data_IF_424760819948
#
_entry.id   IF_424760819948
#
_cell.length_a   1.000
_cell.length_b   1.000
_cell.length_c   1.000
_cell.angle_alpha   90.00
_cell.angle_beta   90.00
_cell.angle_gamma   90.00
#
_symmetry.space_group_name_H-M   'P 1'
#
loop_
_entity.id
_entity.type
_entity.pdbx_description
1 polymer ?
2 non-polymer ?
3 water ?
#
# COMPACT_ATOMS: atom_id res chain seq x y z
N UNK A 1 17.70 -23.88 0.76
CA UNK A 1 16.44 -23.15 0.85
C UNK A 1 16.71 -21.64 0.91
N UNK A 2 15.87 -20.85 0.25
CA UNK A 2 16.13 -19.41 0.15
C UNK A 2 16.12 -18.73 1.51
N UNK A 3 16.86 -17.62 1.60
CA UNK A 3 16.87 -16.77 2.78
C UNK A 3 16.78 -15.31 2.39
N UNK A 4 15.77 -14.58 2.88
CA UNK A 4 15.63 -13.16 2.52
C UNK A 4 16.83 -12.34 2.94
N UNK A 5 17.38 -11.57 2.00
CA UNK A 5 18.47 -10.66 2.34
C UNK A 5 17.93 -9.50 3.16
N UNK A 6 18.60 -9.20 4.27
CA UNK A 6 18.28 -8.06 5.08
C UNK A 6 17.41 -8.31 6.29
N UNK A 7 17.30 -9.56 6.74
CA UNK A 7 16.47 -9.85 7.90
C UNK A 7 17.19 -9.42 9.18
N UNK A 8 16.49 -8.64 10.02
CA UNK A 8 17.06 -8.05 11.23
C UNK A 8 16.13 -8.34 12.41
N UNK A 9 16.66 -8.93 13.46
CA UNK A 9 15.95 -8.96 14.74
C UNK A 9 16.18 -7.62 15.42
N UNK A 10 15.09 -6.84 15.60
CA UNK A 10 15.21 -5.47 16.06
C UNK A 10 15.48 -5.42 17.57
N UNK A 11 16.18 -4.38 18.03
CA UNK A 11 16.43 -4.25 19.47
C UNK A 11 15.13 -4.07 20.24
N UNK A 12 15.01 -4.75 21.39
CA UNK A 12 13.79 -4.61 22.20
C UNK A 12 13.61 -3.17 22.66
N UNK A 13 12.37 -2.68 22.54
CA UNK A 13 12.00 -1.34 22.94
C UNK A 13 10.77 -1.42 23.82
N UNK A 14 10.61 -0.48 24.75
CA UNK A 14 9.35 -0.42 25.48
C UNK A 14 8.22 -0.12 24.54
N UNK A 15 7.01 -0.61 24.84
CA UNK A 15 5.86 -0.32 23.97
C UNK A 15 5.66 1.18 23.80
N UNK A 16 5.26 1.56 22.59
CA UNK A 16 4.84 2.93 22.34
C UNK A 16 3.49 3.19 22.99
N UNK A 17 3.19 4.45 23.33
CA UNK A 17 1.88 4.76 23.92
C UNK A 17 0.75 4.38 22.98
N UNK A 18 -0.39 3.95 23.53
CA UNK A 18 -1.49 3.46 22.67
C UNK A 18 -2.01 4.46 21.66
N UNK A 19 -1.88 5.77 21.88
CA UNK A 19 -2.40 6.74 20.93
C UNK A 19 -1.39 7.11 19.85
N UNK A 20 -0.32 6.32 19.70
CA UNK A 20 0.68 6.59 18.67
C UNK A 20 0.13 6.41 17.26
N UNK A 21 -1.00 5.72 17.09
CA UNK A 21 -1.63 5.56 15.80
C UNK A 21 -2.71 6.60 15.54
N UNK A 22 -2.82 7.61 16.41
CA UNK A 22 -3.79 8.69 16.20
C UNK A 22 -3.49 9.45 14.92
N UNK A 23 -4.55 9.85 14.22
CA UNK A 23 -4.45 10.53 12.91
C UNK A 23 -5.34 11.79 12.93
N UNK A 24 -4.90 12.82 13.67
CA UNK A 24 -5.74 13.97 13.95
C UNK A 24 -5.57 15.13 12.96
N UNK A 25 -4.84 14.95 11.87
CA UNK A 25 -4.76 16.02 10.88
C UNK A 25 -5.85 15.88 9.81
N UNK A 26 -6.81 14.99 10.00
CA UNK A 26 -7.75 14.61 8.96
C UNK A 26 -6.98 14.27 7.68
N UNK A 27 -6.09 13.27 7.73
CA UNK A 27 -5.12 13.08 6.65
C UNK A 27 -5.74 12.75 5.31
N UNK A 28 -6.94 12.17 5.28
CA UNK A 28 -7.45 11.65 4.01
C UNK A 28 -8.07 12.73 3.14
N UNK A 29 -8.21 13.96 3.63
CA UNK A 29 -8.78 15.02 2.81
C UNK A 29 -7.73 15.50 1.80
N UNK A 30 -8.16 15.66 0.55
CA UNK A 30 -7.24 15.99 -0.54
C UNK A 30 -7.84 17.09 -1.40
N UNK A 31 -7.22 17.38 -2.54
CA UNK A 31 -7.60 18.54 -3.33
C UNK A 31 -8.65 18.21 -4.39
N UNK A 32 -9.62 19.11 -4.53
CA UNK A 32 -10.68 18.93 -5.52
C UNK A 32 -10.09 18.83 -6.94
N UNK A 33 -10.64 17.97 -7.80
CA UNK A 33 -10.15 17.89 -9.17
C UNK A 33 -10.39 19.19 -9.92
N UNK A 34 -9.68 19.34 -11.04
CA UNK A 34 -9.88 20.51 -11.88
C UNK A 34 -11.28 20.51 -12.47
N UNK A 35 -11.80 21.72 -12.70
CA UNK A 35 -13.13 21.86 -13.28
C UNK A 35 -13.14 21.61 -14.79
N UNK A 36 -12.07 21.96 -15.49
CA UNK A 36 -12.05 21.85 -16.94
C UNK A 36 -10.97 20.89 -17.40
N UNK A 37 -11.21 20.26 -18.55
CA UNK A 37 -10.20 19.37 -19.12
C UNK A 37 -8.94 20.14 -19.48
N UNK A 38 -9.09 21.39 -19.93
CA UNK A 38 -7.93 22.20 -20.27
C UNK A 38 -7.02 22.41 -19.06
N UNK A 39 -7.61 22.69 -17.89
CA UNK A 39 -6.81 22.84 -16.68
C UNK A 39 -6.09 21.54 -16.34
N UNK A 40 -6.79 20.42 -16.45
CA UNK A 40 -6.19 19.13 -16.13
C UNK A 40 -5.03 18.83 -17.06
N UNK A 41 -5.23 19.05 -18.36
CA UNK A 41 -4.16 18.74 -19.31
C UNK A 41 -2.94 19.61 -19.08
N UNK A 42 -3.14 20.88 -18.70
CA UNK A 42 -1.98 21.72 -18.39
C UNK A 42 -1.21 21.21 -17.18
N UNK A 43 -1.91 20.63 -16.20
CA UNK A 43 -1.23 20.15 -15.00
C UNK A 43 -0.33 18.96 -15.27
N UNK A 44 -0.55 18.22 -16.36
CA UNK A 44 0.29 17.06 -16.67
C UNK A 44 1.08 17.25 -17.96
N UNK A 45 1.24 18.50 -18.41
CA UNK A 45 1.95 18.76 -19.65
C UNK A 45 3.39 18.23 -19.62
N UNK A 46 4.05 18.34 -18.46
CA UNK A 46 5.44 17.89 -18.39
C UNK A 46 5.54 16.37 -18.47
N UNK A 47 4.58 15.67 -17.85
CA UNK A 47 4.56 14.22 -17.98
C UNK A 47 4.29 13.83 -19.42
N UNK A 48 3.31 14.47 -20.05
CA UNK A 48 3.00 14.17 -21.44
C UNK A 48 4.23 14.39 -22.32
N UNK A 49 4.99 15.46 -22.04
CA UNK A 49 6.17 15.77 -22.85
C UNK A 49 7.28 14.75 -22.63
N UNK A 50 7.34 14.14 -21.45
CA UNK A 50 8.30 13.07 -21.23
C UNK A 50 7.86 11.76 -21.86
N UNK A 51 6.61 11.67 -22.32
CA UNK A 51 6.15 10.52 -23.08
C UNK A 51 5.68 9.34 -22.27
N UNK A 52 5.82 9.37 -20.95
CA UNK A 52 5.33 8.29 -20.11
C UNK A 52 5.22 8.78 -18.68
N UNK A 53 4.33 8.12 -17.95
CA UNK A 53 4.17 8.33 -16.51
C UNK A 53 5.13 7.41 -15.78
N UNK A 54 5.95 7.96 -14.88
CA UNK A 54 6.92 7.17 -14.11
C UNK A 54 6.30 6.87 -12.77
N UNK A 55 6.16 5.57 -12.46
CA UNK A 55 5.37 5.09 -11.34
C UNK A 55 6.28 4.30 -10.43
N UNK A 56 6.28 4.63 -9.14
CA UNK A 56 7.04 3.88 -8.15
C UNK A 56 6.21 2.79 -7.54
N UNK A 57 6.74 1.57 -7.56
CA UNK A 57 6.12 0.39 -6.95
C UNK A 57 7.19 -0.72 -6.97
N UNK A 58 6.81 -1.96 -6.70
CA UNK A 58 7.74 -3.07 -6.92
C UNK A 58 7.03 -4.18 -7.70
N UNK A 59 7.73 -5.29 -7.96
CA UNK A 59 7.14 -6.37 -8.75
C UNK A 59 7.05 -7.64 -7.91
N UNK A 60 6.91 -7.48 -6.61
CA UNK A 60 6.79 -8.66 -5.77
C UNK A 60 5.65 -8.62 -4.76
N UNK A 61 4.64 -7.81 -5.01
CA UNK A 61 3.52 -7.62 -4.07
C UNK A 61 2.29 -8.27 -4.69
N UNK A 62 2.04 -9.53 -4.30
CA UNK A 62 0.93 -10.25 -4.92
C UNK A 62 -0.39 -9.52 -4.73
N UNK A 63 -1.19 -9.52 -5.79
CA UNK A 63 -2.50 -8.89 -5.96
C UNK A 63 -2.37 -7.40 -6.24
N UNK A 64 -1.20 -6.77 -6.03
CA UNK A 64 -1.08 -5.33 -6.16
C UNK A 64 -0.09 -4.89 -7.22
N UNK A 65 1.14 -5.44 -7.20
CA UNK A 65 2.10 -5.14 -8.26
C UNK A 65 3.08 -6.32 -8.31
N UNK A 66 2.92 -7.18 -9.31
CA UNK A 66 3.69 -8.41 -9.35
C UNK A 66 3.78 -8.87 -10.79
N UNK A 67 4.61 -9.88 -11.03
CA UNK A 67 4.74 -10.44 -12.37
C UNK A 67 3.87 -11.69 -12.46
N UNK A 68 2.92 -11.67 -13.40
CA UNK A 68 2.00 -12.79 -13.56
C UNK A 68 2.77 -14.04 -13.99
N UNK A 69 2.58 -15.17 -13.30
CA UNK A 69 3.35 -16.38 -13.63
C UNK A 69 2.97 -17.02 -14.95
N UNK A 70 1.76 -16.78 -15.47
CA UNK A 70 1.33 -17.34 -16.74
C UNK A 70 1.76 -16.46 -17.91
N UNK A 71 1.53 -15.15 -17.79
CA UNK A 71 1.78 -14.23 -18.90
C UNK A 71 3.10 -13.50 -18.80
N UNK A 72 3.77 -13.53 -17.64
CA UNK A 72 5.00 -12.79 -17.47
C UNK A 72 4.85 -11.29 -17.41
N UNK A 73 3.63 -10.77 -17.34
CA UNK A 73 3.40 -9.34 -17.39
C UNK A 73 3.23 -8.74 -15.99
N UNK A 74 3.63 -7.48 -15.86
CA UNK A 74 3.45 -6.76 -14.61
C UNK A 74 1.98 -6.40 -14.44
N UNK A 75 1.40 -6.72 -13.29
CA UNK A 75 -0.04 -6.61 -13.13
C UNK A 75 -0.37 -6.46 -11.64
N UNK A 76 -1.65 -6.33 -11.34
CA UNK A 76 -2.13 -6.16 -9.98
C UNK A 76 -2.95 -4.90 -9.82
N UNK A 77 -3.59 -4.80 -8.65
CA UNK A 77 -4.50 -3.68 -8.38
C UNK A 77 -3.80 -2.33 -8.49
N UNK A 78 -2.61 -2.20 -7.91
CA UNK A 78 -1.91 -0.91 -7.93
C UNK A 78 -1.42 -0.60 -9.34
N UNK A 79 -0.95 -1.62 -10.06
CA UNK A 79 -0.57 -1.42 -11.46
C UNK A 79 -1.76 -0.89 -12.25
N UNK A 80 -2.94 -1.43 -12.00
CA UNK A 80 -4.12 -1.01 -12.76
C UNK A 80 -4.56 0.41 -12.39
N UNK A 81 -4.50 0.77 -11.11
CA UNK A 81 -4.77 2.15 -10.69
C UNK A 81 -3.82 3.11 -11.41
N UNK A 82 -2.52 2.79 -11.42
CA UNK A 82 -1.56 3.66 -12.11
C UNK A 82 -1.88 3.76 -13.60
N UNK A 83 -2.30 2.65 -14.21
CA UNK A 83 -2.61 2.65 -15.63
C UNK A 83 -3.81 3.52 -15.94
N UNK A 84 -4.73 3.66 -14.99
CA UNK A 84 -5.89 4.54 -15.21
C UNK A 84 -5.46 5.99 -15.21
N UNK A 85 -4.50 6.35 -14.35
CA UNK A 85 -3.95 7.71 -14.41
C UNK A 85 -3.28 7.95 -15.76
N UNK A 86 -2.47 6.98 -16.23
CA UNK A 86 -1.84 7.13 -17.54
C UNK A 86 -2.89 7.23 -18.65
N UNK A 87 -4.00 6.50 -18.52
CA UNK A 87 -5.05 6.60 -19.52
C UNK A 87 -5.59 8.02 -19.61
N UNK A 88 -5.77 8.68 -18.47
CA UNK A 88 -6.26 10.05 -18.51
C UNK A 88 -5.23 11.01 -19.10
N UNK A 89 -3.94 10.74 -18.93
CA UNK A 89 -2.90 11.62 -19.46
C UNK A 89 -2.71 11.41 -20.95
N UNK A 90 -2.63 10.15 -21.38
CA UNK A 90 -2.19 9.79 -22.72
C UNK A 90 -3.29 9.25 -23.62
N UNK A 91 -4.44 8.89 -23.07
CA UNK A 91 -5.52 8.29 -23.83
C UNK A 91 -5.61 6.78 -23.70
N UNK A 92 -4.51 6.12 -23.38
CA UNK A 92 -4.47 4.66 -23.19
C UNK A 92 -3.57 4.35 -22.01
N UNK A 93 -3.84 3.22 -21.32
CA UNK A 93 -3.09 2.94 -20.09
C UNK A 93 -1.62 2.62 -20.31
N UNK A 94 -1.18 2.38 -21.54
CA UNK A 94 0.14 1.80 -21.79
C UNK A 94 1.19 2.83 -22.18
N UNK A 95 1.38 3.91 -21.41
CA UNK A 95 2.65 4.65 -21.42
C UNK A 95 3.03 4.85 -19.97
N UNK A 96 3.56 3.78 -19.37
CA UNK A 96 4.01 3.78 -17.98
C UNK A 96 5.41 3.20 -17.94
N UNK A 97 6.29 3.82 -17.18
CA UNK A 97 7.58 3.24 -16.82
C UNK A 97 7.63 3.10 -15.31
N UNK A 98 8.08 1.94 -14.82
CA UNK A 98 8.12 1.67 -13.39
C UNK A 98 9.52 1.93 -12.85
N UNK A 99 9.58 2.55 -11.67
CA UNK A 99 10.81 2.59 -10.89
C UNK A 99 10.61 1.67 -9.70
N UNK A 100 11.45 0.66 -9.58
CA UNK A 100 11.30 -0.33 -8.51
C UNK A 100 11.77 0.28 -7.19
N UNK A 101 10.88 0.28 -6.20
CA UNK A 101 11.11 0.91 -4.90
C UNK A 101 10.69 -0.06 -3.81
N UNK A 102 11.39 -0.02 -2.68
CA UNK A 102 10.91 -0.69 -1.48
C UNK A 102 9.91 0.20 -0.73
N UNK A 103 9.23 -0.41 0.25
CA UNK A 103 8.34 0.37 1.12
C UNK A 103 9.06 1.53 1.77
N UNK A 104 10.30 1.32 2.17
CA UNK A 104 11.07 2.33 2.87
C UNK A 104 11.54 3.46 1.95
N UNK A 105 11.37 3.32 0.64
CA UNK A 105 11.82 4.32 -0.33
C UNK A 105 10.69 5.11 -0.96
N UNK A 106 9.44 4.89 -0.52
CA UNK A 106 8.31 5.54 -1.19
C UNK A 106 8.35 7.05 -0.99
N UNK A 107 8.65 7.50 0.23
CA UNK A 107 8.66 8.94 0.49
C UNK A 107 9.87 9.59 -0.17
N UNK A 108 11.05 8.96 -0.06
CA UNK A 108 12.25 9.62 -0.59
C UNK A 108 12.20 9.73 -2.11
N UNK A 109 11.64 8.73 -2.80
CA UNK A 109 11.52 8.82 -4.25
C UNK A 109 10.67 10.00 -4.67
N UNK A 110 9.63 10.31 -3.89
CA UNK A 110 8.80 11.46 -4.16
C UNK A 110 9.51 12.76 -3.81
N UNK A 111 10.18 12.79 -2.65
CA UNK A 111 10.91 13.99 -2.26
C UNK A 111 11.97 14.36 -3.30
N UNK A 112 12.63 13.37 -3.88
CA UNK A 112 13.69 13.58 -4.85
C UNK A 112 13.19 13.65 -6.28
N UNK A 113 11.87 13.62 -6.50
CA UNK A 113 11.28 13.77 -7.83
C UNK A 113 11.80 12.68 -8.78
N UNK A 114 11.98 11.47 -8.24
CA UNK A 114 12.43 10.33 -9.04
C UNK A 114 11.28 9.56 -9.69
N UNK A 115 10.05 9.79 -9.25
CA UNK A 115 8.86 9.25 -9.89
C UNK A 115 7.83 10.37 -9.93
N UNK A 116 6.84 10.23 -10.82
CA UNK A 116 5.69 11.14 -10.82
C UNK A 116 4.72 10.80 -9.69
N UNK A 117 4.44 9.52 -9.52
CA UNK A 117 3.51 9.05 -8.48
C UNK A 117 4.05 7.74 -7.91
N UNK A 118 3.69 7.48 -6.65
CA UNK A 118 3.85 6.18 -6.03
C UNK A 118 2.47 5.54 -5.91
N UNK A 119 2.30 4.36 -6.48
CA UNK A 119 1.09 3.56 -6.28
C UNK A 119 1.58 2.24 -5.70
N UNK A 120 1.72 2.20 -4.38
CA UNK A 120 2.33 1.05 -3.70
C UNK A 120 1.74 1.01 -2.29
N UNK A 121 0.49 0.54 -2.21
CA UNK A 121 -0.29 0.35 -0.97
C UNK A 121 0.04 1.42 0.07
N UNK A 122 0.03 2.69 -0.30
CA UNK A 122 0.65 3.71 0.54
C UNK A 122 -0.39 4.36 1.45
N UNK A 123 -0.37 3.98 2.72
CA UNK A 123 -1.32 4.55 3.67
C UNK A 123 -1.08 6.04 3.85
N UNK A 124 -2.17 6.79 3.83
CA UNK A 124 -2.16 8.24 4.04
C UNK A 124 -2.12 8.51 5.53
N UNK A 125 -1.06 9.16 6.01
CA UNK A 125 -0.92 9.49 7.42
C UNK A 125 -0.54 10.95 7.59
N UNK A 126 -0.82 11.46 8.79
CA UNK A 126 -0.40 12.81 9.16
C UNK A 126 1.11 12.96 9.06
N UNK A 127 1.85 11.96 9.52
CA UNK A 127 3.30 12.02 9.48
C UNK A 127 3.80 12.11 8.04
N UNK A 128 3.23 11.30 7.15
CA UNK A 128 3.69 11.31 5.78
C UNK A 128 3.26 12.58 5.04
N UNK A 129 2.13 13.17 5.44
CA UNK A 129 1.67 14.39 4.78
C UNK A 129 2.57 15.58 5.08
N UNK A 130 3.43 15.50 6.09
CA UNK A 130 4.41 16.56 6.27
C UNK A 130 5.49 16.52 5.19
N UNK A 131 5.61 15.40 4.49
CA UNK A 131 6.69 15.16 3.55
C UNK A 131 6.26 14.99 2.10
N UNK A 132 5.08 14.41 1.86
CA UNK A 132 4.58 14.20 0.51
C UNK A 132 3.10 14.56 0.47
N UNK A 133 2.56 14.65 -0.74
CA UNK A 133 1.13 14.83 -0.92
C UNK A 133 0.48 13.49 -1.26
N UNK A 134 -0.85 13.48 -1.21
CA UNK A 134 -1.61 12.27 -1.50
C UNK A 134 -2.90 12.62 -2.24
N UNK A 135 -3.31 11.72 -3.12
CA UNK A 135 -4.66 11.73 -3.68
C UNK A 135 -5.68 11.40 -2.58
N UNK A 136 -6.96 11.46 -2.96
CA UNK A 136 -8.01 10.89 -2.13
C UNK A 136 -7.80 9.38 -2.01
N UNK A 137 -8.55 8.78 -1.09
CA UNK A 137 -8.38 7.36 -0.78
C UNK A 137 -8.88 6.51 -1.94
N UNK A 138 -8.05 5.56 -2.41
CA UNK A 138 -8.49 4.67 -3.47
C UNK A 138 -8.74 3.23 -3.02
N UNK A 139 -8.38 2.90 -1.79
CA UNK A 139 -8.67 1.57 -1.22
C UNK A 139 -8.47 1.69 0.28
N UNK A 140 -9.40 1.17 1.05
CA UNK A 140 -9.31 1.23 2.52
C UNK A 140 -9.08 -0.18 3.06
N UNK A 141 -7.87 -0.43 3.54
CA UNK A 141 -7.50 -1.72 4.14
C UNK A 141 -7.44 -1.59 5.66
N UNK A 142 -7.19 -2.70 6.35
CA UNK A 142 -7.01 -2.64 7.80
C UNK A 142 -5.99 -3.68 8.24
N UNK A 143 -5.15 -3.31 9.20
CA UNK A 143 -4.09 -4.21 9.64
C UNK A 143 -4.64 -5.42 10.40
N UNK A 144 -4.19 -6.61 10.04
CA UNK A 144 -4.60 -7.83 10.74
C UNK A 144 -3.37 -8.73 10.92
N UNK A 145 -3.59 -10.01 11.22
CA UNK A 145 -2.52 -10.95 11.55
C UNK A 145 -2.60 -12.14 10.61
N UNK A 146 -1.45 -12.60 10.14
CA UNK A 146 -1.33 -13.82 9.33
C UNK A 146 -0.56 -14.86 10.12
N UNK A 147 -1.10 -16.09 10.20
CA UNK A 147 -0.47 -17.14 10.97
C UNK A 147 -0.77 -18.48 10.30
N UNK A 148 0.06 -19.48 10.54
CA UNK A 148 -0.25 -20.82 10.01
C UNK A 148 -1.52 -21.35 10.65
N UNK A 149 -2.19 -22.25 9.92
CA UNK A 149 -3.46 -22.80 10.40
C UNK A 149 -3.31 -23.61 11.68
N UNK A 150 -2.12 -24.10 12.00
CA UNK A 150 -1.96 -24.85 13.24
C UNK A 150 -1.55 -23.96 14.42
N UNK A 151 -1.45 -22.64 14.23
CA UNK A 151 -1.06 -21.71 15.27
C UNK A 151 -2.25 -21.32 16.14
N UNK A 152 -2.07 -21.21 17.46
CA UNK A 152 -3.16 -20.75 18.32
C UNK A 152 -3.37 -19.24 18.30
N UNK A 153 -2.54 -18.50 17.57
CA UNK A 153 -2.67 -17.05 17.53
C UNK A 153 -4.02 -16.69 16.93
N UNK A 154 -4.83 -15.95 17.69
CA UNK A 154 -6.09 -15.41 17.17
C UNK A 154 -6.34 -13.95 17.54
N UNK A 155 -5.55 -13.36 18.42
CA UNK A 155 -5.77 -11.98 18.84
C UNK A 155 -4.43 -11.30 19.05
N UNK A 156 -4.49 -9.97 19.19
CA UNK A 156 -3.27 -9.17 19.26
C UNK A 156 -2.40 -9.59 20.43
N UNK A 157 -3.01 -9.86 21.60
CA UNK A 157 -2.20 -10.19 22.77
C UNK A 157 -1.44 -11.49 22.61
N UNK A 158 -1.88 -12.37 21.71
CA UNK A 158 -1.14 -13.58 21.41
C UNK A 158 0.21 -13.30 20.74
N UNK A 159 0.40 -12.09 20.20
CA UNK A 159 1.69 -11.76 19.59
C UNK A 159 2.77 -11.46 20.61
N UNK A 160 2.40 -11.16 21.85
CA UNK A 160 3.41 -10.83 22.86
C UNK A 160 4.40 -11.98 23.02
N UNK A 161 5.69 -11.64 22.98
CA UNK A 161 6.75 -12.61 23.13
C UNK A 161 6.97 -13.51 21.93
N UNK A 162 6.18 -13.38 20.88
CA UNK A 162 6.35 -14.19 19.68
C UNK A 162 7.06 -13.38 18.60
N UNK A 163 7.55 -14.09 17.58
CA UNK A 163 8.33 -13.46 16.52
C UNK A 163 7.39 -12.99 15.43
N UNK A 164 7.30 -11.67 15.26
CA UNK A 164 6.41 -11.04 14.29
C UNK A 164 7.26 -10.31 13.26
N UNK A 165 6.98 -10.57 11.99
CA UNK A 165 7.76 -10.01 10.89
C UNK A 165 7.05 -8.79 10.34
N UNK A 166 7.82 -7.75 10.04
CA UNK A 166 7.30 -6.54 9.43
C UNK A 166 8.31 -6.05 8.42
N UNK A 167 7.80 -5.48 7.32
CA UNK A 167 8.68 -4.83 6.36
C UNK A 167 9.08 -3.45 6.87
N UNK A 168 10.35 -3.11 6.68
CA UNK A 168 10.81 -1.79 7.12
C UNK A 168 10.13 -0.69 6.31
N UNK A 169 9.92 0.45 6.96
CA UNK A 169 9.32 1.58 6.28
C UNK A 169 7.81 1.51 6.17
N UNK A 170 7.14 0.74 7.01
CA UNK A 170 5.69 0.58 6.92
C UNK A 170 5.00 1.09 8.19
N UNK A 171 3.74 1.48 8.03
CA UNK A 171 2.88 1.81 9.18
C UNK A 171 2.71 0.61 10.08
N UNK A 172 2.86 -0.59 9.53
CA UNK A 172 2.60 -1.80 10.28
C UNK A 172 3.51 -1.91 11.50
N UNK A 173 4.75 -1.42 11.36
CA UNK A 173 5.72 -1.47 12.46
C UNK A 173 5.24 -0.65 13.66
N UNK A 174 4.80 0.58 13.41
CA UNK A 174 4.32 1.45 14.49
C UNK A 174 3.27 0.75 15.34
N UNK A 175 2.32 0.08 14.68
CA UNK A 175 1.23 -0.57 15.40
C UNK A 175 1.74 -1.76 16.22
N UNK A 176 2.68 -2.53 15.67
CA UNK A 176 3.26 -3.64 16.41
C UNK A 176 4.09 -3.13 17.59
N UNK A 177 4.66 -1.94 17.47
CA UNK A 177 5.45 -1.34 18.55
C UNK A 177 4.60 -0.86 19.71
N UNK A 178 3.27 -0.87 19.57
CA UNK A 178 2.39 -0.50 20.66
C UNK A 178 1.97 -1.70 21.51
N UNK A 179 2.26 -2.92 21.05
CA UNK A 179 1.81 -4.12 21.73
C UNK A 179 2.61 -4.31 23.01
N UNK A 180 1.91 -4.63 24.11
CA UNK A 180 2.53 -4.76 25.42
C UNK A 180 2.06 -6.05 26.08
N UNK A 181 2.97 -6.97 26.48
CA UNK A 181 4.42 -6.93 26.27
C UNK A 181 4.77 -7.05 24.78
N UNK A 182 5.95 -6.57 24.37
CA UNK A 182 6.26 -6.53 22.95
C UNK A 182 6.43 -7.92 22.38
N UNK A 183 6.10 -8.11 21.11
CA UNK A 183 6.62 -9.26 20.37
C UNK A 183 8.11 -9.09 20.13
N UNK A 184 8.75 -10.17 19.72
CA UNK A 184 10.06 -10.08 19.09
C UNK A 184 9.81 -9.57 17.67
N UNK A 185 10.45 -8.46 17.31
CA UNK A 185 10.18 -7.83 16.03
C UNK A 185 11.32 -8.13 15.07
N UNK A 186 10.97 -8.75 13.96
CA UNK A 186 11.91 -9.16 12.92
C UNK A 186 11.57 -8.33 11.70
N UNK A 187 12.52 -7.58 11.17
CA UNK A 187 12.19 -6.72 10.04
C UNK A 187 12.93 -7.17 8.79
N UNK A 188 12.29 -6.92 7.64
CA UNK A 188 12.77 -7.35 6.34
C UNK A 188 12.50 -6.24 5.33
N UNK A 189 13.00 -6.46 4.11
CA UNK A 189 12.83 -5.44 3.06
C UNK A 189 11.40 -5.41 2.55
N UNK A 190 10.77 -6.57 2.36
CA UNK A 190 9.42 -6.59 1.78
C UNK A 190 8.59 -7.72 2.37
N UNK A 191 7.28 -7.65 2.13
CA UNK A 191 6.35 -8.59 2.75
C UNK A 191 6.52 -10.00 2.19
N UNK A 192 6.97 -10.12 0.93
CA UNK A 192 7.28 -11.45 0.40
C UNK A 192 8.34 -12.14 1.24
N UNK A 193 9.29 -11.36 1.80
CA UNK A 193 10.32 -11.94 2.66
C UNK A 193 9.73 -12.49 3.95
N UNK A 194 8.71 -11.80 4.50
CA UNK A 194 8.02 -12.32 5.68
C UNK A 194 7.39 -13.66 5.38
N UNK A 195 6.82 -13.82 4.19
CA UNK A 195 6.22 -15.09 3.84
C UNK A 195 7.29 -16.19 3.80
N UNK A 196 8.43 -15.91 3.17
CA UNK A 196 9.51 -16.89 3.17
C UNK A 196 9.92 -17.23 4.60
N UNK A 197 10.08 -16.19 5.44
CA UNK A 197 10.51 -16.41 6.81
C UNK A 197 9.53 -17.29 7.57
N UNK A 198 8.23 -17.10 7.33
CA UNK A 198 7.22 -17.94 7.99
C UNK A 198 7.28 -19.36 7.45
N UNK A 199 7.43 -19.51 6.14
CA UNK A 199 7.54 -20.83 5.54
C UNK A 199 8.74 -21.60 6.10
N UNK A 200 9.84 -20.89 6.39
CA UNK A 200 11.05 -21.49 6.93
C UNK A 200 11.03 -21.55 8.46
N UNK A 201 9.94 -21.13 9.09
CA UNK A 201 9.78 -21.15 10.54
C UNK A 201 10.86 -20.34 11.26
N UNK A 202 11.19 -19.18 10.69
CA UNK A 202 12.07 -18.24 11.35
C UNK A 202 11.28 -17.16 12.09
N UNK A 203 9.96 -17.14 11.92
CA UNK A 203 9.06 -16.24 12.61
C UNK A 203 7.77 -17.00 12.90
N UNK A 204 6.89 -16.38 13.68
CA UNK A 204 5.64 -17.00 14.08
C UNK A 204 4.40 -16.40 13.42
N UNK A 205 4.46 -15.14 13.01
CA UNK A 205 3.30 -14.46 12.44
C UNK A 205 3.78 -13.23 11.69
N UNK A 206 2.91 -12.73 10.81
CA UNK A 206 3.11 -11.49 10.06
C UNK A 206 1.92 -10.58 10.37
N UNK A 207 2.17 -9.28 10.55
CA UNK A 207 1.04 -8.37 10.73
C UNK A 207 1.17 -7.18 9.79
N UNK A 208 0.20 -7.02 8.89
CA UNK A 208 0.10 -5.85 8.01
C UNK A 208 -1.32 -5.80 7.44
N UNK A 209 -1.50 -4.92 6.45
CA UNK A 209 -2.79 -4.73 5.78
C UNK A 209 -3.39 -6.08 5.37
N UNK A 210 -4.69 -6.26 5.65
CA UNK A 210 -5.34 -7.51 5.29
C UNK A 210 -5.32 -7.75 3.78
N UNK A 211 -5.32 -6.68 2.99
CA UNK A 211 -5.15 -6.77 1.55
C UNK A 211 -3.82 -7.43 1.17
N UNK A 212 -2.71 -6.94 1.73
CA UNK A 212 -1.40 -7.53 1.50
C UNK A 212 -1.36 -8.96 2.02
N UNK A 213 -1.90 -9.19 3.22
CA UNK A 213 -1.93 -10.53 3.77
C UNK A 213 -2.69 -11.48 2.88
N UNK A 214 -3.79 -11.02 2.26
CA UNK A 214 -4.56 -11.88 1.36
C UNK A 214 -3.71 -12.35 0.20
N UNK A 215 -2.82 -11.48 -0.31
CA UNK A 215 -1.92 -11.88 -1.37
C UNK A 215 -0.95 -12.95 -0.93
N UNK A 216 -0.55 -12.91 0.34
CA UNK A 216 0.33 -13.95 0.87
C UNK A 216 -0.43 -15.26 1.07
N UNK A 217 -1.68 -15.18 1.54
CA UNK A 217 -2.51 -16.38 1.66
C UNK A 217 -2.70 -17.04 0.30
N UNK A 218 -2.87 -16.24 -0.75
CA UNK A 218 -3.04 -16.83 -2.08
C UNK A 218 -1.83 -17.68 -2.46
N UNK A 219 -0.65 -17.30 -1.99
CA UNK A 219 0.55 -18.06 -2.29
C UNK A 219 0.75 -19.24 -1.35
N UNK A 220 0.10 -19.24 -0.19
CA UNK A 220 0.35 -20.26 0.83
C UNK A 220 -0.95 -20.51 1.58
N UNK A 221 -1.82 -21.40 1.05
CA UNK A 221 -3.13 -21.62 1.66
C UNK A 221 -3.08 -22.33 3.00
N UNK A 222 -1.89 -22.73 3.45
CA UNK A 222 -1.73 -23.21 4.82
C UNK A 222 -1.87 -22.09 5.84
N UNK A 223 -1.81 -20.83 5.40
CA UNK A 223 -1.91 -19.69 6.29
C UNK A 223 -3.32 -19.12 6.25
N UNK A 224 -3.70 -18.42 7.33
CA UNK A 224 -4.98 -17.72 7.34
C UNK A 224 -4.84 -16.41 8.08
N UNK A 225 -5.82 -15.53 7.87
CA UNK A 225 -5.85 -14.20 8.46
C UNK A 225 -6.74 -14.22 9.68
N UNK A 226 -6.23 -13.72 10.81
CA UNK A 226 -6.94 -13.75 12.08
C UNK A 226 -6.88 -12.38 12.75
N UNK A 227 -7.67 -12.25 13.81
CA UNK A 227 -7.60 -11.08 14.66
C UNK A 227 -8.54 -9.97 14.22
N UNK A 228 -8.69 -8.98 15.08
CA UNK A 228 -9.55 -7.83 14.77
C UNK A 228 -8.81 -6.84 13.88
N UNK A 229 -9.56 -5.84 13.44
CA UNK A 229 -8.94 -4.70 12.78
C UNK A 229 -8.02 -3.99 13.76
N UNK A 230 -6.75 -3.87 13.41
CA UNK A 230 -5.75 -3.31 14.30
C UNK A 230 -5.42 -1.86 14.00
N UNK A 231 -5.69 -1.40 12.78
CA UNK A 231 -5.33 -0.06 12.37
C UNK A 231 -5.79 0.21 10.95
N UNK A 232 -6.52 1.31 10.75
CA UNK A 232 -6.97 1.69 9.42
C UNK A 232 -5.78 1.96 8.50
N UNK A 233 -5.92 1.59 7.22
CA UNK A 233 -4.87 1.80 6.21
C UNK A 233 -5.50 2.36 4.94
N UNK A 234 -5.71 3.67 4.90
CA UNK A 234 -6.35 4.27 3.71
C UNK A 234 -5.32 4.57 2.64
N UNK A 235 -5.36 3.85 1.52
CA UNK A 235 -4.34 4.02 0.50
C UNK A 235 -4.54 5.29 -0.32
N UNK A 236 -3.44 5.99 -0.58
CA UNK A 236 -3.46 7.12 -1.49
C UNK A 236 -2.34 6.99 -2.49
N UNK A 237 -2.53 7.64 -3.65
CA UNK A 237 -1.45 7.83 -4.59
C UNK A 237 -0.50 8.89 -4.04
N UNK A 238 0.76 8.51 -3.84
CA UNK A 238 1.74 9.46 -3.31
C UNK A 238 2.29 10.34 -4.41
N UNK A 239 2.40 11.64 -4.09
CA UNK A 239 2.77 12.68 -5.04
C UNK A 239 3.73 13.64 -4.33
N UNK A 240 4.64 14.24 -5.09
CA UNK A 240 5.54 15.23 -4.50
C UNK A 240 4.73 16.31 -3.79
N UNK A 241 5.21 16.71 -2.61
CA UNK A 241 4.48 17.63 -1.74
C UNK A 241 3.99 18.86 -2.48
N UNK A 242 4.80 19.40 -3.40
CA UNK A 242 4.49 20.67 -4.04
C UNK A 242 3.74 20.54 -5.36
N UNK A 243 3.56 19.33 -5.89
CA UNK A 243 2.85 19.18 -7.16
C UNK A 243 1.35 19.03 -6.90
N UNK A 244 0.74 20.14 -6.49
CA UNK A 244 -0.69 20.12 -6.19
C UNK A 244 -1.53 19.88 -7.44
N UNK A 245 -1.04 20.29 -8.61
CA UNK A 245 -1.77 20.05 -9.84
C UNK A 245 -1.94 18.57 -10.13
N UNK A 246 -0.88 17.79 -9.89
CA UNK A 246 -0.98 16.35 -10.10
C UNK A 246 -1.90 15.70 -9.08
N UNK A 247 -1.94 16.21 -7.85
CA UNK A 247 -2.94 15.75 -6.88
C UNK A 247 -4.34 15.92 -7.45
N UNK A 248 -4.65 17.13 -7.94
CA UNK A 248 -5.99 17.36 -8.47
C UNK A 248 -6.27 16.45 -9.65
N UNK A 249 -5.26 16.23 -10.50
CA UNK A 249 -5.43 15.42 -11.69
C UNK A 249 -5.73 13.97 -11.33
N UNK A 250 -4.91 13.40 -10.45
CA UNK A 250 -5.14 12.02 -10.00
C UNK A 250 -6.49 11.92 -9.31
N UNK A 251 -6.90 12.96 -8.58
CA UNK A 251 -8.22 12.89 -7.96
C UNK A 251 -9.33 12.89 -9.00
N UNK A 252 -9.10 13.53 -10.14
CA UNK A 252 -10.03 13.39 -11.25
C UNK A 252 -10.10 11.97 -11.78
N UNK A 253 -8.95 11.31 -11.92
CA UNK A 253 -8.94 9.92 -12.35
C UNK A 253 -9.74 9.05 -11.39
N UNK A 254 -9.54 9.28 -10.10
CA UNK A 254 -10.25 8.46 -9.11
C UNK A 254 -11.75 8.73 -9.13
N UNK A 255 -12.16 10.00 -9.33
CA UNK A 255 -13.58 10.25 -9.54
C UNK A 255 -14.11 9.46 -10.71
N UNK A 256 -13.34 9.41 -11.81
CA UNK A 256 -13.80 8.69 -12.99
C UNK A 256 -14.00 7.21 -12.69
N UNK A 257 -13.00 6.54 -12.10
CA UNK A 257 -13.10 5.08 -11.97
C UNK A 257 -14.04 4.68 -10.84
N UNK A 258 -14.22 5.52 -9.81
CA UNK A 258 -15.24 5.20 -8.80
C UNK A 258 -16.65 5.21 -9.38
N UNK A 259 -16.91 6.10 -10.33
CA UNK A 259 -18.26 6.29 -10.84
C UNK A 259 -18.56 5.54 -12.12
N UNK A 260 -17.56 5.10 -12.88
CA UNK A 260 -17.84 4.46 -14.15
C UNK A 260 -17.76 2.93 -14.10
N UNK A 261 -17.60 2.36 -12.90
CA UNK A 261 -17.59 0.91 -12.74
C UNK A 261 -16.21 0.30 -12.70
N UNK A 262 -15.17 1.06 -13.05
CA UNK A 262 -13.83 0.48 -13.15
C UNK A 262 -13.31 0.09 -11.77
N UNK A 263 -13.56 0.91 -10.74
CA UNK A 263 -13.11 0.55 -9.40
C UNK A 263 -13.70 -0.78 -8.97
N UNK A 264 -15.02 -0.94 -9.16
CA UNK A 264 -15.68 -2.20 -8.82
C UNK A 264 -15.06 -3.37 -9.56
N UNK A 265 -14.79 -3.20 -10.86
CA UNK A 265 -14.16 -4.26 -11.64
C UNK A 265 -12.78 -4.62 -11.08
N UNK A 266 -11.99 -3.61 -10.70
CA UNK A 266 -10.67 -3.88 -10.15
C UNK A 266 -10.75 -4.60 -8.81
N UNK A 267 -11.70 -4.21 -7.95
CA UNK A 267 -11.82 -4.92 -6.68
C UNK A 267 -12.22 -6.37 -6.93
N UNK A 268 -13.20 -6.60 -7.82
CA UNK A 268 -13.63 -7.96 -8.09
C UNK A 268 -12.51 -8.78 -8.69
N UNK A 269 -11.65 -8.14 -9.47
CA UNK A 269 -10.55 -8.86 -10.09
C UNK A 269 -9.52 -9.31 -9.06
N UNK A 270 -9.17 -8.43 -8.14
CA UNK A 270 -7.99 -8.63 -7.32
C UNK A 270 -8.27 -9.00 -5.88
N UNK A 271 -9.42 -8.62 -5.31
CA UNK A 271 -9.56 -8.67 -3.86
C UNK A 271 -10.79 -9.44 -3.38
N UNK A 272 -11.44 -10.24 -4.25
CA UNK A 272 -12.66 -10.91 -3.82
C UNK A 272 -12.41 -11.96 -2.75
N UNK A 273 -11.16 -12.39 -2.56
CA UNK A 273 -10.91 -13.36 -1.49
C UNK A 273 -11.20 -12.74 -0.12
N UNK A 274 -11.27 -11.41 -0.02
CA UNK A 274 -11.59 -10.79 1.26
C UNK A 274 -13.09 -10.63 1.47
N UNK A 275 -13.90 -10.85 0.43
CA UNK A 275 -15.32 -10.71 0.53
C UNK A 275 -15.90 -9.92 -0.62
N UNK A 276 -17.22 -9.73 -0.60
CA UNK A 276 -17.88 -8.99 -1.68
C UNK A 276 -17.36 -7.56 -1.72
N UNK A 277 -17.36 -6.99 -2.92
CA UNK A 277 -16.82 -5.66 -3.11
C UNK A 277 -17.62 -4.64 -2.30
N UNK A 278 -16.97 -3.77 -1.54
CA UNK A 278 -17.69 -2.66 -0.90
C UNK A 278 -17.94 -1.58 -1.94
N UNK A 279 -18.67 -0.55 -1.51
CA UNK A 279 -18.70 0.66 -2.31
C UNK A 279 -17.29 1.23 -2.36
N UNK A 280 -16.93 1.92 -3.44
CA UNK A 280 -15.63 2.59 -3.48
C UNK A 280 -15.52 3.58 -2.35
N UNK A 281 -14.31 3.80 -1.82
CA UNK A 281 -14.15 4.77 -0.72
C UNK A 281 -14.65 6.13 -1.13
N UNK A 282 -15.37 6.79 -0.23
CA UNK A 282 -15.91 8.11 -0.52
C UNK A 282 -14.78 9.13 -0.42
N UNK A 283 -14.52 9.91 -1.46
CA UNK A 283 -13.43 10.89 -1.39
C UNK A 283 -13.78 12.03 -0.43
N UNK A 284 -12.75 12.56 0.21
CA UNK A 284 -12.86 13.71 1.09
C UNK A 284 -12.00 14.83 0.54
N UNK A 285 -12.57 16.03 0.45
CA UNK A 285 -11.87 17.18 -0.11
C UNK A 285 -11.73 18.28 0.91
N UNK A 286 -10.54 18.90 0.94
CA UNK A 286 -10.28 20.06 1.80
C UNK A 286 -10.93 21.33 1.25
N UNK A 287 -11.20 21.35 -0.05
CA UNK A 287 -11.70 22.54 -0.72
C UNK A 287 -12.85 22.17 -1.63
X LIG B 1 -0.03 0.27 3.80
X LIG B 1 1.04 0.15 4.78
X LIG B 1 2.01 1.32 4.65
X LIG B 1 3.10 1.30 5.22
X LIG B 1 1.79 -1.19 4.62
X LIG B 1 2.59 -1.27 3.33
X LIG B 1 3.42 -2.19 3.19
X LIG B 1 2.39 -0.42 2.43
X LIG B 1 1.68 2.29 3.95
#
# INVERSE_FOLDING_TARGET
>A
LPTPVGMEIMPPQPPLPPDSSSQDCDPTASLRPFATKAEADAAVADIRARGRLIVGLDIGSNLFSFRDPITGEITGFDVDIAGEVARDIFGVPSHVEYRILSAAERVTALQKSQVDIVVKTMSITCERRKLVNFSTVYLDANQRILAPRDSPITKVSDLSGKRVCVARGTTSLRRIREIAPPPVIVSVVNWADCLVALQQREIDAVSTDDTILAGLVEEDPYLHIVGPDMADQPYGVGINLDNTGLVRFVNGTLERIRNDGTWNTLYRKWLTVLGPAPAPPTPRYVD
>B hetero
1 ASP N CA C O CB CG OD1 OD2 OXT
#
